data_IF_133929959139
#
_entry.id   IF_133929959139
#
_cell.length_a   1.000
_cell.length_b   1.000
_cell.length_c   1.000
_cell.angle_alpha   90.00
_cell.angle_beta   90.00
_cell.angle_gamma   90.00
#
_symmetry.space_group_name_H-M   'P 1'
#
loop_
_entity.id
_entity.type
_entity.pdbx_description
1 polymer ?
#
# COMPACT_ATOMS: atom_id res chain seq x y z
N UNK A 1 -17.86 -63.34 29.84
CA UNK A 1 -18.61 -62.19 28.53
C UNK A 1 -17.80 -61.54 28.26
N UNK A 2 -17.66 -61.16 27.08
CA UNK A 2 -16.41 -60.09 26.74
C UNK A 2 -16.64 -58.75 26.71
N UNK A 3 -15.67 -57.85 27.31
CA UNK A 3 -15.37 -56.55 27.17
C UNK A 3 -15.29 -56.18 25.60
N UNK A 4 -15.83 -55.80 24.69
CA UNK A 4 -16.03 -55.15 23.41
C UNK A 4 -16.06 -53.33 23.75
N UNK A 5 -14.87 -53.06 23.99
CA UNK A 5 -13.94 -51.53 23.70
C UNK A 5 -14.20 -51.14 22.60
N UNK A 6 -15.13 -50.67 21.79
CA UNK A 6 -15.69 -50.02 20.47
C UNK A 6 -14.56 -48.84 20.52
N UNK A 7 -13.31 -49.23 19.78
CA UNK A 7 -12.52 -47.82 19.28
C UNK A 7 -13.68 -46.96 18.44
N UNK A 8 -13.63 -45.49 19.00
CA UNK A 8 -13.53 -44.67 18.80
C UNK A 8 -12.80 -43.94 17.95
N UNK A 9 -13.81 -43.98 16.51
CA UNK A 9 -12.78 -43.14 15.36
C UNK A 9 -11.75 -41.89 15.99
N UNK A 10 -10.91 -41.84 16.42
CA UNK A 10 -10.59 -40.30 16.49
C UNK A 10 -10.78 -39.55 15.18
N UNK A 11 -11.22 -38.27 15.10
CA UNK A 11 -11.81 -37.55 13.65
C UNK A 11 -10.23 -37.41 13.50
N UNK A 12 -9.88 -37.76 12.60
CA UNK A 12 -8.24 -37.27 11.96
C UNK A 12 -8.42 -35.87 11.25
N UNK A 13 -8.09 -34.64 11.66
CA UNK A 13 -8.16 -33.68 11.28
C UNK A 13 -6.88 -33.59 10.27
N UNK A 14 -7.24 -33.15 9.26
CA UNK A 14 -6.46 -33.08 8.07
C UNK A 14 -5.78 -31.55 8.74
N UNK A 15 -5.67 -30.91 9.30
CA UNK A 15 -4.73 -30.05 10.20
C UNK A 15 -3.59 -30.56 10.88
N UNK A 16 -3.81 -31.79 11.35
CA UNK A 16 -2.67 -32.38 12.49
C UNK A 16 -1.15 -33.57 11.20
N UNK A 17 -1.89 -33.17 10.51
CA UNK A 17 -0.43 -33.74 9.34
C UNK A 17 0.22 -32.56 9.48
N UNK A 18 1.71 -33.39 9.89
CA UNK A 18 3.11 -32.47 9.59
C UNK A 18 3.76 -32.04 8.64
N UNK A 19 2.63 -32.21 7.44
CA UNK A 19 2.85 -31.47 5.91
C UNK A 19 2.49 -30.68 5.74
N UNK A 20 1.55 -30.32 6.61
CA UNK A 20 -0.03 -28.75 6.58
C UNK A 20 0.60 -27.70 7.17
N UNK A 21 1.37 -26.80 6.66
CA UNK A 21 1.74 -25.39 6.81
C UNK A 21 0.66 -24.93 8.38
N UNK A 22 1.76 -24.89 9.69
CA UNK A 22 0.93 -24.28 10.65
C UNK A 22 0.97 -22.68 10.93
N UNK A 23 -0.07 -22.24 9.84
CA UNK A 23 -0.20 -20.81 9.91
C UNK A 23 0.66 -20.60 9.69
N UNK A 24 1.99 -20.51 9.31
CA UNK A 24 3.22 -19.51 8.92
C UNK A 24 3.59 -20.23 7.42
N UNK A 25 3.66 -19.33 6.80
CA UNK A 25 4.52 -18.89 5.24
C UNK A 25 5.44 -19.98 4.58
N UNK A 26 5.87 -20.64 4.13
CA UNK A 26 7.11 -20.93 2.93
C UNK A 26 7.73 -19.67 2.79
N UNK A 27 9.23 -20.00 3.42
CA UNK A 27 9.98 -18.79 3.18
C UNK A 27 9.64 -17.95 1.52
N UNK A 28 9.51 -18.62 0.85
CA UNK A 28 10.01 -17.98 -0.41
C UNK A 28 8.12 -16.92 -0.52
N UNK A 29 7.46 -17.39 -0.01
CA UNK A 29 6.10 -16.63 -0.30
C UNK A 29 5.99 -15.31 0.80
N UNK A 30 6.68 -15.33 1.65
CA UNK A 30 6.94 -14.50 2.58
C UNK A 30 7.48 -13.09 2.19
N UNK A 31 8.75 -13.68 1.48
CA UNK A 31 9.63 -13.06 0.51
C UNK A 31 8.69 -12.27 -0.62
N UNK A 32 7.82 -13.24 -0.65
CA UNK A 32 7.29 -12.39 -2.57
C UNK A 32 6.19 -10.98 -1.91
N UNK A 33 5.51 -11.77 -0.91
CA UNK A 33 4.38 -10.85 0.07
C UNK A 33 5.31 -9.55 0.53
N UNK A 34 6.58 -9.33 1.34
CA UNK A 34 7.15 -8.51 1.80
C UNK A 34 8.19 -7.39 1.18
N UNK A 35 8.66 -8.26 0.57
CA UNK A 35 9.66 -7.29 -0.57
C UNK A 35 9.05 -7.31 -1.99
N UNK A 36 9.90 -6.16 -2.80
CA UNK A 36 10.19 -6.23 -4.35
C UNK A 36 11.42 -6.18 -4.03
N UNK A 37 11.53 -7.52 -4.91
CA UNK A 37 13.56 -7.42 -5.72
C UNK A 37 13.82 -6.59 -7.10
N UNK A 38 14.87 -6.41 -6.52
CA UNK A 38 14.96 -5.49 -8.10
C UNK A 38 16.60 -6.44 -8.38
N UNK A 39 15.99 -6.78 -9.90
CA UNK A 39 17.29 -7.83 -10.76
C UNK A 39 17.34 -7.06 -11.51
N UNK A 40 18.46 -7.19 -12.74
CA UNK A 40 19.30 -6.69 -13.40
C UNK A 40 18.33 -6.69 -14.57
N UNK A 41 17.34 -7.80 -14.64
CA UNK A 41 16.17 -7.81 -16.07
C UNK A 41 15.16 -6.47 -15.51
N UNK A 42 14.62 -7.10 -14.63
CA UNK A 42 13.06 -6.25 -14.49
C UNK A 42 13.02 -6.92 -12.63
N UNK A 43 11.98 -5.50 -12.18
CA UNK A 43 11.33 -6.11 -10.12
C UNK A 43 10.79 -7.13 -10.62
N UNK A 44 10.84 -7.93 -9.68
CA UNK A 44 9.91 -8.84 -9.24
C UNK A 44 9.24 -8.67 -8.03
N UNK A 45 7.66 -9.35 -7.78
CA UNK A 45 7.08 -8.93 -6.78
C UNK A 45 6.28 -7.55 -6.30
N UNK A 46 5.99 -7.00 -7.77
CA UNK A 46 5.55 -5.92 -7.49
C UNK A 46 3.88 -5.21 -7.32
N UNK A 47 3.25 -6.99 -7.16
CA UNK A 47 1.93 -6.98 -6.77
C UNK A 47 1.63 -6.54 -5.14
N UNK A 48 0.34 -6.02 -4.95
CA UNK A 48 -0.05 -6.22 -3.43
C UNK A 48 -1.25 -7.38 -3.03
N UNK A 49 -0.54 -8.41 -3.02
CA UNK A 49 -1.28 -10.02 -2.38
C UNK A 49 -1.60 -9.88 -1.27
N UNK A 50 -2.37 -8.52 -0.92
CA UNK A 50 -3.29 -8.82 0.52
C UNK A 50 -4.58 -8.76 0.93
N UNK A 51 -5.45 -9.57 -0.33
CA UNK A 51 -6.90 -9.49 0.05
C UNK A 51 -7.19 -10.79 0.49
N UNK A 52 -8.58 -10.82 1.34
CA UNK A 52 -8.91 -11.75 2.16
C UNK A 52 -8.89 -13.34 2.17
N UNK A 53 -8.64 -13.67 0.89
CA UNK A 53 -8.93 -14.99 0.58
C UNK A 53 -7.33 -14.96 -0.06
N UNK A 54 -6.18 -14.03 -0.07
CA UNK A 54 -4.81 -14.53 -0.31
C UNK A 54 -4.39 -15.52 0.97
N UNK A 55 -3.86 -16.61 0.71
CA UNK A 55 -3.00 -17.73 1.17
C UNK A 55 -3.96 -18.28 2.54
N UNK A 56 -5.56 -18.06 2.07
CA UNK A 56 -6.11 -19.06 2.62
C UNK A 56 -6.19 -20.44 2.81
N UNK A 57 -5.84 -21.22 1.48
CA UNK A 57 -5.40 -22.37 2.12
C UNK A 57 -3.99 -22.63 3.05
N UNK A 58 -3.32 -21.79 3.37
CA UNK A 58 -2.39 -21.65 4.44
C UNK A 58 -2.82 -21.73 5.94
N UNK A 59 -4.25 -21.45 5.87
CA UNK A 59 -4.63 -20.50 7.16
C UNK A 59 -3.90 -19.34 7.95
N UNK A 60 -3.77 -18.25 6.54
CA UNK A 60 -3.51 -17.06 7.30
C UNK A 60 -5.13 -15.83 7.08
N UNK A 61 -5.40 -15.70 8.06
CA UNK A 61 -6.17 -14.64 7.72
C UNK A 61 -5.57 -12.91 7.22
N UNK A 62 -5.69 -12.80 6.45
CA UNK A 62 -5.43 -11.46 6.02
C UNK A 62 -6.47 -10.26 5.76
N UNK A 63 -7.80 -10.71 6.55
CA UNK A 63 -8.92 -9.51 6.35
C UNK A 63 -8.30 -8.33 6.86
N UNK A 64 -8.85 -7.17 5.98
CA UNK A 64 -8.74 -5.93 6.40
C UNK A 64 -9.83 -5.41 7.70
N UNK A 65 -8.93 -5.92 8.92
CA UNK A 65 -9.19 -5.77 10.37
C UNK A 65 -9.15 -4.25 10.62
N UNK A 66 -9.86 -2.56 10.67
CA UNK A 66 -9.43 -1.32 11.30
C UNK A 66 -8.44 -1.67 12.40
N UNK A 67 -8.79 -2.09 13.70
CA UNK A 67 -7.52 -2.03 14.58
C UNK A 67 -6.29 -2.46 14.50
N UNK A 68 -6.34 -3.66 13.06
CA UNK A 68 -4.86 -4.34 12.97
C UNK A 68 -4.27 -2.61 11.66
N UNK A 69 -4.54 -1.94 11.18
CA UNK A 69 -4.40 -0.91 10.72
C UNK A 69 -3.75 0.48 11.09
N UNK A 70 -4.59 0.80 12.37
CA UNK A 70 -4.11 1.47 13.44
C UNK A 70 -3.09 1.24 14.53
N UNK A 71 -2.95 0.41 14.43
CA UNK A 71 -1.67 -0.15 15.19
C UNK A 71 -0.67 -0.61 14.73
N UNK A 72 -0.58 -0.51 13.31
CA UNK A 72 0.68 -0.95 12.67
C UNK A 72 0.96 0.52 11.50
N UNK A 73 -0.22 1.67 11.40
CA UNK A 73 0.30 2.61 10.83
C UNK A 73 0.78 3.22 11.91
N UNK A 74 2.09 3.88 11.08
CA UNK A 74 3.10 4.95 11.94
C UNK A 74 3.77 6.42 10.88
N UNK A 75 3.54 7.68 10.87
CA UNK A 75 3.90 8.59 10.50
C UNK A 75 5.45 9.65 11.06
N UNK A 76 6.81 9.19 10.50
CA UNK A 76 7.85 9.85 10.93
C UNK A 76 8.14 10.83 9.90
N UNK A 77 8.51 12.26 10.80
CA UNK A 77 8.97 13.13 10.24
C UNK A 77 9.78 13.54 10.24
N UNK A 78 11.19 13.40 8.75
CA UNK A 78 12.38 13.69 8.72
C UNK A 78 12.92 15.05 8.73
N UNK A 79 12.40 15.53 7.46
CA UNK A 79 12.85 16.69 7.53
C UNK A 79 11.64 18.17 7.45
N UNK A 80 11.71 19.41 8.35
CA UNK A 80 10.90 19.78 7.71
C UNK A 80 11.19 21.42 7.87
N UNK A 81 11.25 22.48 6.60
CA UNK A 81 11.77 23.13 5.83
C UNK A 81 10.24 24.14 5.90
N UNK A 82 10.59 25.55 5.58
CA UNK A 82 9.32 26.68 5.19
C UNK A 82 8.57 25.86 4.15
N UNK A 83 9.23 25.74 3.13
CA UNK A 83 8.56 25.02 1.64
C UNK A 83 8.35 23.96 1.84
N UNK A 84 9.80 22.92 2.51
CA UNK A 84 9.28 21.59 1.90
C UNK A 84 9.09 20.78 3.32
N UNK A 85 8.51 19.48 3.26
CA UNK A 85 8.35 18.33 4.22
C UNK A 85 8.50 17.26 3.75
N UNK A 86 9.81 16.11 4.56
CA UNK A 86 10.25 15.01 4.21
C UNK A 86 9.61 14.31 4.89
N UNK A 87 8.54 13.34 5.05
CA UNK A 87 7.94 12.32 6.22
C UNK A 87 8.03 10.91 5.54
N UNK A 88 8.24 9.88 6.37
CA UNK A 88 7.48 8.47 6.36
C UNK A 88 6.40 7.91 6.77
N UNK A 89 5.90 7.08 5.42
CA UNK A 89 4.52 6.60 5.81
C UNK A 89 4.77 4.95 6.24
N UNK A 90 4.37 4.25 6.88
CA UNK A 90 4.78 3.04 7.42
C UNK A 90 3.35 2.38 7.96
N UNK A 91 3.35 1.28 6.92
CA UNK A 91 1.93 0.21 7.16
C UNK A 91 0.88 0.42 6.10
N UNK A 92 1.18 1.31 4.99
CA UNK A 92 0.18 2.00 3.96
C UNK A 92 0.43 1.48 2.96
N UNK A 93 -0.37 0.86 2.10
CA UNK A 93 -0.53 0.81 0.92
C UNK A 93 0.02 1.28 -0.23
N UNK A 94 0.11 1.04 -1.07
CA UNK A 94 0.44 2.07 -2.32
C UNK A 94 -0.70 2.76 -3.13
N UNK A 95 -1.77 1.69 -2.89
CA UNK A 95 -3.11 2.80 -3.93
C UNK A 95 -3.17 3.71 -2.82
N UNK A 96 -3.21 3.87 -1.77
CA UNK A 96 -3.61 5.29 -0.80
C UNK A 96 -2.61 5.99 -0.71
N UNK A 97 -1.22 5.83 -0.95
CA UNK A 97 -0.06 6.76 -0.52
C UNK A 97 -0.33 7.26 -2.19
N UNK A 98 -0.47 6.64 -3.01
CA UNK A 98 -0.45 6.85 -4.98
C UNK A 98 -1.74 8.46 -4.67
N UNK A 99 -2.89 7.77 -3.91
CA UNK A 99 -4.17 8.48 -3.77
C UNK A 99 -4.10 10.15 -3.21
N UNK A 100 -3.02 9.69 -1.97
CA UNK A 100 -2.62 11.05 -1.62
C UNK A 100 -1.90 12.13 -2.29
N UNK A 101 -0.70 11.44 -3.17
CA UNK A 101 0.22 11.69 -3.98
C UNK A 101 -0.60 12.94 -5.15
N UNK A 102 -1.81 12.12 -6.04
CA UNK A 102 -2.98 12.60 -7.04
C UNK A 102 -3.84 13.75 -6.11
N UNK A 103 -4.21 13.98 -5.05
CA UNK A 103 -4.75 14.77 -4.13
C UNK A 103 -4.26 16.11 -4.38
N UNK A 104 -2.54 15.75 -3.24
CA UNK A 104 -2.33 17.08 -3.53
C UNK A 104 -1.71 17.20 -4.90
N UNK A 105 -1.64 16.83 -5.92
CA UNK A 105 -0.91 17.46 -7.29
C UNK A 105 -2.16 18.39 -7.42
N UNK A 106 -3.43 17.84 -7.67
CA UNK A 106 -4.31 18.27 -8.87
C UNK A 106 -5.79 18.47 -7.98
N UNK A 107 -5.70 18.08 -6.63
CA UNK A 107 -7.53 18.47 -6.19
C UNK A 107 -7.26 19.31 -5.31
N UNK A 108 -6.26 19.69 -4.68
CA UNK A 108 -5.74 21.04 -4.02
C UNK A 108 -6.26 22.40 -4.53
N UNK A 109 -7.30 23.10 -4.14
CA UNK A 109 -7.65 24.30 -4.83
C UNK A 109 -6.67 25.37 -4.61
N UNK A 110 -5.68 26.09 -5.45
CA UNK A 110 -4.77 27.07 -4.93
C UNK A 110 -5.61 28.43 -5.60
N UNK A 111 -5.18 29.14 -5.51
CA UNK A 111 -5.45 30.68 -5.60
C UNK A 111 -4.06 31.03 -6.94
N UNK A 112 -4.88 31.18 -8.19
CA UNK A 112 -3.70 31.59 -9.17
C UNK A 112 -4.84 32.90 -10.20
N UNK A 113 -3.95 33.00 -11.21
CA UNK A 113 -4.44 34.34 -11.78
C UNK A 113 -4.90 34.00 -13.17
N UNK A 114 -6.30 34.26 -13.19
CA UNK A 114 -7.12 33.52 -14.47
C UNK A 114 -7.53 35.00 -15.93
N UNK A 115 -7.52 35.86 -15.43
CA UNK A 115 -7.84 37.51 -16.20
C UNK A 115 -6.91 37.98 -15.92
N UNK A 116 -6.75 38.46 -17.05
CA UNK A 116 -5.02 39.61 -17.25
C UNK A 116 -5.64 40.63 -18.34
N UNK A 117 -6.30 41.97 -17.97
CA UNK A 117 -7.15 42.98 -18.75
C UNK A 117 -5.66 43.96 -18.77
N UNK A 118 -4.98 43.52 -19.94
CA UNK A 118 -4.11 44.79 -20.72
C UNK A 118 -4.81 46.42 -21.04
N UNK A 119 -4.57 47.19 -20.75
CA UNK A 119 -4.57 48.47 -21.29
C UNK A 119 -4.14 48.89 -22.32
N UNK A 120 -2.70 48.85 -22.34
CA UNK A 120 -1.47 49.12 -23.70
C UNK A 120 -0.64 48.84 -23.10
N UNK A 121 0.04 47.24 -23.77
CA UNK A 121 1.79 46.75 -23.53
C UNK A 121 2.20 47.89 -25.09
N UNK A 122 3.42 48.57 -24.42
CA UNK A 122 4.56 49.28 -25.50
C UNK A 122 5.73 48.15 -25.37
N UNK A 123 5.66 46.72 -24.57
CA UNK A 123 7.08 45.95 -24.57
C UNK A 123 7.25 45.15 -25.78
N UNK A 124 8.32 44.90 -25.85
CA UNK A 124 8.73 43.65 -26.87
C UNK A 124 7.92 42.37 -26.78
N UNK A 125 7.89 41.87 -25.52
CA UNK A 125 7.14 40.71 -25.03
C UNK A 125 5.57 40.63 -25.59
N UNK A 126 5.10 39.92 -26.44
CA UNK A 126 3.72 39.78 -26.73
C UNK A 126 3.30 39.22 -25.48
N UNK A 127 1.83 40.01 -25.67
CA UNK A 127 0.82 40.37 -24.76
C UNK A 127 -0.16 38.78 -23.92
N UNK A 128 0.31 37.37 -24.99
CA UNK A 128 -0.08 36.14 -24.43
C UNK A 128 0.95 36.05 -23.68
N UNK A 129 2.55 35.67 -23.89
CA UNK A 129 3.58 35.15 -22.97
C UNK A 129 3.74 36.36 -21.60
N UNK A 130 3.43 37.24 -21.68
CA UNK A 130 2.96 38.03 -20.40
C UNK A 130 1.99 37.86 -19.34
N UNK A 131 0.72 37.35 -19.93
CA UNK A 131 -0.41 37.04 -19.40
C UNK A 131 0.16 35.54 -18.68
N UNK A 132 0.59 34.74 -19.47
CA UNK A 132 0.91 33.39 -19.24
C UNK A 132 2.52 33.10 -18.25
N UNK A 133 2.79 33.77 -18.21
CA UNK A 133 4.24 34.02 -17.18
C UNK A 133 3.65 34.17 -15.34
N UNK A 134 2.54 34.70 -15.64
CA UNK A 134 1.72 35.53 -14.08
C UNK A 134 0.70 34.07 -13.46
#
# INVERSE_FOLDING_TARGET
MAEGAGEEKKKFSIWDLPDVPMGQLPPHLELQRSRVSCNKDAPIHTESIQYSGAYASMGIDNSSRLDRFSNNFRVEVVRLNEDDMEFDMIGIDAAIANSFRRILIAELPTMAIEKVLIANNTSIIQDEVLAHRK
#
